data_IF_037289727780
#
_entry.id   IF_037289727780
#
_cell.length_a   1.000
_cell.length_b   1.000
_cell.length_c   1.000
_cell.angle_alpha   90.00
_cell.angle_beta   90.00
_cell.angle_gamma   90.00
#
_symmetry.space_group_name_H-M   'P 1'
#
loop_
_entity.id
_entity.type
_entity.pdbx_description
1 polymer ?
#
# COMPACT_ATOMS: atom_id res chain seq x y z
N UNK A 1 -5.48 -3.19 13.26
CA UNK A 1 -5.98 -3.76 12.06
C UNK A 1 -5.96 -5.17 12.22
N UNK A 2 -6.94 -6.24 11.37
CA UNK A 2 -7.07 -7.44 11.69
C UNK A 2 -6.94 -7.94 10.56
N UNK A 3 -6.82 -9.89 10.33
CA UNK A 3 -6.28 -10.24 9.62
C UNK A 3 -7.50 -10.08 8.09
N UNK A 4 -8.51 -9.95 8.37
CA UNK A 4 -9.82 -9.77 7.49
C UNK A 4 -9.55 -8.66 7.04
N UNK A 5 -9.19 -7.59 7.28
CA UNK A 5 -8.86 -6.14 6.80
C UNK A 5 -7.86 -6.49 5.67
N UNK A 6 -6.89 -7.17 6.04
CA UNK A 6 -5.85 -7.28 5.17
C UNK A 6 -5.66 -7.98 4.09
N UNK A 7 -6.57 -8.99 4.45
CA UNK A 7 -6.98 -10.04 2.81
C UNK A 7 -8.48 -8.98 2.46
N UNK A 8 -8.92 -8.18 2.61
CA UNK A 8 -10.13 -7.39 1.91
C UNK A 8 -8.73 -6.29 0.96
N UNK A 9 -8.06 -5.70 1.54
CA UNK A 9 -7.09 -4.54 1.19
C UNK A 9 -6.50 -5.43 -0.55
N UNK A 10 -5.75 -6.67 0.44
CA UNK A 10 -5.33 -7.39 -1.47
C UNK A 10 -5.92 -7.75 -2.37
N UNK A 11 -7.72 -7.87 -2.14
CA UNK A 11 -8.13 -7.75 -3.10
C UNK A 11 -8.33 -6.82 -3.68
N UNK A 12 -9.30 -5.70 -2.86
CA UNK A 12 -9.06 -4.58 -3.26
C UNK A 12 -8.26 -4.20 -3.82
N UNK A 13 -6.93 -4.44 -4.06
CA UNK A 13 -5.49 -3.63 -4.88
C UNK A 13 -5.00 -4.75 -5.78
N UNK A 14 -5.82 -5.94 -6.28
CA UNK A 14 -5.64 -6.54 -6.86
C UNK A 14 -3.88 -7.42 -6.67
N UNK A 15 -3.59 -7.50 -5.24
CA UNK A 15 -2.46 -7.94 -4.84
C UNK A 15 -2.68 -9.99 -4.40
N UNK A 16 -1.29 -10.08 -4.63
CA UNK A 16 -1.26 -11.44 -3.90
C UNK A 16 -0.21 -11.29 -2.23
N UNK A 17 -0.57 -11.61 -1.37
CA UNK A 17 0.06 -11.42 -0.55
C UNK A 17 1.47 -11.94 -0.29
N UNK A 18 2.03 -12.73 -1.31
CA UNK A 18 3.32 -12.16 -1.93
C UNK A 18 4.10 -10.79 -1.60
N UNK A 19 3.59 -10.24 -3.20
CA UNK A 19 3.42 -8.96 -3.32
C UNK A 19 3.55 -7.99 -2.15
N UNK A 20 2.13 -7.91 -1.23
CA UNK A 20 1.90 -7.28 -0.19
C UNK A 20 2.96 -7.57 0.42
N UNK A 21 3.56 -8.85 0.86
CA UNK A 21 4.48 -9.06 1.94
C UNK A 21 6.06 -8.15 1.48
N UNK A 22 6.25 -8.19 0.16
CA UNK A 22 7.56 -7.85 -0.04
C UNK A 22 7.32 -5.92 0.07
N UNK A 23 6.49 -5.35 -0.20
CA UNK A 23 5.79 -3.97 0.16
C UNK A 23 5.81 -3.89 1.58
N UNK A 24 5.93 -5.15 2.66
CA UNK A 24 5.75 -4.71 3.66
C UNK A 24 7.19 -4.70 4.46
N UNK A 25 7.85 -5.02 3.63
CA UNK A 25 9.10 -5.53 4.21
C UNK A 25 9.38 -6.93 4.78
N UNK A 26 8.52 -7.42 4.58
CA UNK A 26 8.35 -8.97 5.08
C UNK A 26 8.48 -10.16 4.19
N UNK A 27 8.50 -11.38 4.56
CA UNK A 27 8.39 -12.93 3.79
C UNK A 27 7.48 -13.15 3.70
N UNK A 28 6.86 -13.80 2.51
CA UNK A 28 5.59 -14.52 2.25
C UNK A 28 5.08 -14.81 3.26
N UNK A 29 5.77 -16.19 3.55
CA UNK A 29 5.62 -17.16 5.31
C UNK A 29 5.40 -16.63 6.16
N UNK A 30 5.83 -15.28 6.27
CA UNK A 30 5.69 -14.76 7.75
C UNK A 30 4.17 -13.91 7.88
N UNK A 31 4.27 -13.10 6.52
CA UNK A 31 2.44 -12.48 6.53
C UNK A 31 1.77 -13.57 6.50
N UNK A 32 1.63 -14.45 5.48
CA UNK A 32 0.84 -15.37 5.31
C UNK A 32 0.50 -16.44 6.73
N UNK A 33 1.49 -16.38 8.02
CA UNK A 33 1.26 -17.22 9.10
C UNK A 33 0.78 -15.94 10.08
N UNK A 34 1.07 -14.86 9.44
CA UNK A 34 0.63 -14.03 10.37
C UNK A 34 -1.50 -14.14 10.55
N UNK A 35 -1.58 -13.38 8.99
CA UNK A 35 -3.03 -13.80 8.49
C UNK A 35 -3.38 -15.35 9.05
N UNK A 36 -3.32 -16.32 8.84
CA UNK A 36 -3.85 -17.39 9.09
C UNK A 36 -4.22 -17.97 11.25
N UNK A 37 -2.84 -17.31 11.74
CA UNK A 37 -3.33 -17.52 12.67
C UNK A 37 -3.72 -16.30 13.49
N UNK A 38 -4.25 -15.14 12.93
CA UNK A 38 -4.49 -14.13 13.26
C UNK A 38 -3.99 -13.21 14.28
N UNK A 39 -2.71 -13.40 14.13
CA UNK A 39 -1.27 -12.40 14.59
C UNK A 39 -0.44 -11.33 14.20
N UNK A 40 -1.23 -10.40 13.84
CA UNK A 40 -1.12 -9.06 13.13
C UNK A 40 -0.88 -8.47 14.35
N UNK A 41 0.93 -8.19 14.71
CA UNK A 41 1.78 -7.88 14.94
C UNK A 41 1.17 -6.08 15.23
N UNK A 42 2.03 -5.57 16.03
CA UNK A 42 2.40 -3.90 15.76
C UNK A 42 2.84 -3.56 15.24
N UNK A 43 4.22 -4.57 14.68
CA UNK A 43 5.15 -4.28 13.63
C UNK A 43 4.25 -4.05 12.27
N UNK A 44 3.68 -5.47 12.08
CA UNK A 44 2.96 -5.66 10.79
C UNK A 44 1.79 -4.58 10.79
N UNK A 45 1.01 -4.24 11.76
CA UNK A 45 0.30 -3.05 11.25
C UNK A 45 1.39 -1.43 11.56
N UNK A 46 1.93 -1.43 11.64
CA UNK A 46 3.00 -0.20 11.77
C UNK A 46 3.73 -0.06 10.53
N UNK A 47 3.89 -1.11 9.81
CA UNK A 47 4.76 -1.77 8.31
C UNK A 47 2.83 -1.41 7.10
N UNK A 48 2.34 -1.75 7.62
CA UNK A 48 0.99 -1.53 6.73
C UNK A 48 0.29 0.02 6.77
N UNK A 49 0.59 0.64 7.68
CA UNK A 49 0.12 1.87 7.88
C UNK A 49 1.28 3.05 7.43
N UNK A 50 2.24 2.98 7.20
CA UNK A 50 3.58 3.24 6.32
C UNK A 50 3.01 3.17 5.02
N UNK A 51 2.42 1.55 4.67
CA UNK A 51 2.45 1.25 3.10
C UNK A 51 1.30 2.39 2.54
N UNK A 52 0.07 2.09 3.33
CA UNK A 52 -1.03 3.43 2.86
C UNK A 52 -0.80 4.43 2.99
N UNK A 53 0.29 4.62 3.84
CA UNK A 53 0.48 6.25 3.46
C UNK A 53 1.25 6.86 2.13
N UNK A 54 2.08 6.17 1.51
CA UNK A 54 3.05 5.92 0.98
C UNK A 54 2.26 5.87 -0.44
N UNK A 55 1.15 4.84 -0.63
CA UNK A 55 0.01 5.22 -1.15
C UNK A 55 -0.79 6.46 -2.15
N UNK A 56 -0.61 6.96 -0.67
CA UNK A 56 -1.64 8.64 -0.44
C UNK A 56 -1.09 9.69 -1.30
N UNK A 57 0.59 9.35 -0.31
CA UNK A 57 0.94 10.19 -0.74
C UNK A 57 0.95 10.36 -2.35
N UNK A 58 1.29 8.91 -3.23
CA UNK A 58 1.99 8.38 -4.18
C UNK A 58 0.60 9.32 -5.24
N UNK A 59 -0.71 9.07 -4.34
CA UNK A 59 -1.82 9.74 -5.24
C UNK A 59 -1.87 11.28 -5.35
N UNK A 60 -1.51 11.84 -4.24
CA UNK A 60 -0.98 13.20 -4.21
C UNK A 60 -0.61 14.06 -5.10
N UNK A 61 0.55 13.62 -5.23
CA UNK A 61 1.52 13.47 -5.75
C UNK A 61 1.43 13.23 -7.41
N UNK A 62 0.45 12.32 -7.79
CA UNK A 62 -0.01 12.52 -9.11
C UNK A 62 -0.65 13.67 -9.74
N UNK A 63 -1.65 13.78 -8.78
CA UNK A 63 -2.64 15.25 -9.03
C UNK A 63 -1.68 16.44 -9.20
N UNK A 64 -0.54 16.74 -8.41
CA UNK A 64 0.32 17.79 -8.41
C UNK A 64 1.19 17.41 -9.49
N UNK A 65 1.19 16.38 -10.33
CA UNK A 65 2.00 16.49 -11.59
C UNK A 65 1.00 16.51 -12.74
N UNK A 66 -0.48 15.96 -12.81
CA UNK A 66 -0.84 16.51 -13.89
C UNK A 66 -1.47 17.75 -13.71
N UNK A 67 -1.36 18.86 -12.58
CA UNK A 67 -2.01 19.93 -12.67
C UNK A 67 -0.76 20.87 -13.21
N UNK A 68 0.63 20.76 -12.99
CA UNK A 68 1.90 20.76 -13.69
C UNK A 68 1.63 20.49 -14.72
N UNK A 69 1.48 19.59 -15.59
CA UNK A 69 1.75 19.33 -16.75
C UNK A 69 0.77 19.92 -17.47
N UNK A 70 -0.71 19.95 -17.08
CA UNK A 70 -1.79 21.17 -17.60
C UNK A 70 -1.28 22.43 -17.52
N UNK A 71 -0.85 22.92 -16.91
CA UNK A 71 -0.36 24.09 -16.74
C UNK A 71 0.96 24.29 -17.52
N UNK A 72 1.80 23.68 -17.46
CA UNK A 72 2.89 23.42 -18.76
C UNK A 72 2.03 23.60 -20.48
N UNK A 73 1.41 23.10 -20.62
CA UNK A 73 0.54 22.60 -21.93
C UNK A 73 0.19 24.06 -22.17
N UNK A 74 -0.56 24.11 -21.45
CA UNK A 74 -1.49 25.85 -21.38
C UNK A 74 -0.81 27.32 -21.55
N UNK A 75 0.57 27.06 -20.86
CA UNK A 75 1.72 27.80 -21.57
C UNK A 75 2.48 27.78 -22.06
N UNK A 76 2.70 26.46 -22.57
CA UNK A 76 3.42 26.33 -24.06
C UNK A 76 4.93 25.80 -23.79
N UNK A 77 5.74 25.46 -22.08
CA UNK A 77 6.44 25.75 -21.50
C UNK A 77 6.74 24.24 -21.09
#
# INVERSE_FOLDING_TARGET
MTADELKAFCKEMGLTYKELAEKLGMSEGGLKNAIINDKITSSIEHSFNMYKRILELENELKDTEVLRTALKNLLKI
#
